data_IF_935917069427
#
_entry.id   IF_935917069427
#
_cell.length_a   1.000
_cell.length_b   1.000
_cell.length_c   1.000
_cell.angle_alpha   90.00
_cell.angle_beta   90.00
_cell.angle_gamma   90.00
#
_symmetry.space_group_name_H-M   'P 1'
#
loop_
_entity.id
_entity.type
_entity.pdbx_description
1 polymer ?
#
# COMPACT_ATOMS: atom_id res chain seq x y z
N UNK A 1 -19.33 23.31 -7.37
CA UNK A 1 -17.59 23.41 -7.62
C UNK A 1 -17.15 24.51 -8.01
N UNK A 2 -16.12 24.61 -8.00
CA UNK A 2 -15.30 25.73 -8.90
C UNK A 2 -14.86 24.97 -9.55
N UNK A 3 -14.23 26.02 -11.14
CA UNK A 3 -13.68 24.97 -12.56
C UNK A 3 -12.48 24.66 -11.56
N UNK A 4 -11.55 24.74 -10.79
CA UNK A 4 -10.38 24.44 -10.25
C UNK A 4 -10.83 22.92 -9.90
N UNK A 5 -11.88 23.21 -9.35
CA UNK A 5 -11.73 21.49 -8.40
C UNK A 5 -12.34 20.93 -9.24
N UNK A 6 -12.94 20.76 -9.94
CA UNK A 6 -13.83 19.92 -11.49
C UNK A 6 -12.47 19.73 -11.63
N UNK A 7 -11.47 20.33 -12.11
CA UNK A 7 -10.48 20.09 -12.67
C UNK A 7 -9.41 18.84 -12.63
N UNK A 8 -9.34 19.17 -10.83
CA UNK A 8 -8.25 18.54 -9.75
C UNK A 8 -9.45 16.76 -10.25
N UNK A 9 -10.41 16.75 -9.61
CA UNK A 9 -11.06 15.61 -9.49
C UNK A 9 -11.55 15.02 -11.28
N UNK A 10 -11.16 15.72 -12.48
CA UNK A 10 -11.07 14.98 -13.30
C UNK A 10 -9.51 14.47 -13.57
N UNK A 11 -8.26 14.77 -12.91
CA UNK A 11 -7.04 14.15 -12.83
C UNK A 11 -7.06 12.99 -11.82
N UNK A 12 -7.99 13.27 -10.31
CA UNK A 12 -8.03 11.81 -9.80
C UNK A 12 -8.72 10.61 -10.60
N UNK A 13 -9.14 11.23 -11.45
CA UNK A 13 -10.70 9.86 -11.88
C UNK A 13 -9.58 9.37 -12.89
N UNK A 14 -8.62 9.82 -13.25
CA UNK A 14 -8.34 9.59 -14.80
C UNK A 14 -7.86 8.30 -14.36
N UNK A 15 -8.15 7.00 -15.30
CA UNK A 15 -7.92 5.82 -15.50
C UNK A 15 -6.65 5.39 -16.72
N UNK A 16 -5.87 6.39 -17.35
CA UNK A 16 -5.94 5.98 -18.32
C UNK A 16 -4.31 5.58 -18.53
N UNK A 17 -3.99 5.07 -17.12
CA UNK A 17 -2.67 4.88 -16.97
C UNK A 17 -2.12 4.16 -16.24
N UNK A 18 -1.85 2.88 -16.12
CA UNK A 18 -1.52 1.90 -15.01
C UNK A 18 -0.76 2.50 -13.94
N UNK A 19 -1.47 1.84 -12.61
CA UNK A 19 -1.27 2.02 -11.27
C UNK A 19 0.61 1.69 -10.99
N UNK A 20 1.38 0.82 -12.14
CA UNK A 20 2.71 0.63 -12.10
C UNK A 20 3.13 0.58 -13.64
N UNK A 21 4.48 0.69 -14.07
CA UNK A 21 5.26 0.78 -15.42
C UNK A 21 6.20 0.59 -15.14
N UNK A 22 6.98 0.59 -16.36
CA UNK A 22 8.40 -0.40 -16.31
C UNK A 22 8.74 -1.41 -15.40
N UNK A 23 7.62 -2.67 -15.68
CA UNK A 23 7.54 -3.42 -14.60
C UNK A 23 7.18 -3.35 -13.11
N UNK A 24 7.74 -2.15 -12.08
CA UNK A 24 7.51 -2.20 -10.91
C UNK A 24 7.67 -0.78 -10.55
N UNK A 25 7.87 0.08 -11.14
CA UNK A 25 8.01 1.70 -10.70
C UNK A 25 6.23 2.01 -10.33
N UNK A 26 5.88 2.53 -9.62
CA UNK A 26 4.56 2.99 -9.17
C UNK A 26 4.37 4.37 -9.92
N UNK A 27 3.45 4.34 -10.33
CA UNK A 27 2.61 5.79 -11.00
C UNK A 27 2.25 6.65 -9.78
N UNK A 28 3.26 8.07 -9.39
CA UNK A 28 2.81 8.57 -8.51
C UNK A 28 2.15 10.27 -9.08
N UNK A 29 1.56 9.78 -10.22
CA UNK A 29 0.50 11.39 -10.73
C UNK A 29 0.09 11.74 -9.81
N UNK A 30 -0.88 10.97 -9.60
CA UNK A 30 -2.46 11.14 -8.62
C UNK A 30 -1.59 11.79 -7.04
N UNK A 31 -0.54 11.04 -6.64
CA UNK A 31 0.16 11.94 -5.38
C UNK A 31 0.33 13.56 -5.74
N UNK A 32 0.89 13.25 -6.64
CA UNK A 32 1.52 15.32 -7.32
C UNK A 32 0.41 15.90 -7.85
N UNK A 33 -0.75 15.59 -7.98
CA UNK A 33 -2.23 16.23 -7.88
C UNK A 33 -2.56 16.61 -6.57
N UNK A 34 -2.41 15.97 -5.54
CA UNK A 34 -2.83 16.17 -4.73
C UNK A 34 -2.03 17.14 -4.05
N UNK A 35 -0.65 16.57 -3.89
CA UNK A 35 0.09 17.37 -2.90
C UNK A 35 0.57 18.98 -3.49
N UNK A 36 -0.04 18.94 -5.43
CA UNK A 36 0.55 20.24 -5.68
C UNK A 36 -0.75 21.55 -5.29
N UNK A 37 -2.16 20.80 -5.48
CA UNK A 37 -3.15 20.78 -4.93
C UNK A 37 -3.23 21.63 -3.59
N UNK A 38 -2.76 20.81 -2.80
CA UNK A 38 -2.75 21.30 -1.18
C UNK A 38 -1.22 22.16 -1.18
N UNK A 39 -0.59 22.64 -2.45
CA UNK A 39 0.39 23.79 -2.11
C UNK A 39 -0.36 25.05 -2.98
N UNK A 40 -1.38 24.71 -3.34
CA UNK A 40 -2.17 26.10 -4.12
C UNK A 40 -1.68 25.94 -5.21
N UNK A 41 -1.09 25.21 -5.83
CA UNK A 41 -0.59 25.62 -7.79
C UNK A 41 -2.38 25.54 -8.42
N UNK A 42 -1.73 26.63 -9.45
CA UNK A 42 -3.18 26.07 -10.44
C UNK A 42 -3.45 24.98 -11.50
N UNK A 43 -4.83 24.59 -11.63
CA UNK A 43 -4.93 23.33 -12.02
C UNK A 43 -4.17 22.97 -13.31
N UNK A 44 -4.19 24.01 -14.31
CA UNK A 44 -3.20 24.37 -15.54
C UNK A 44 -2.26 23.66 -15.31
N UNK A 45 -1.45 24.70 -14.25
CA UNK A 45 -0.12 23.65 -13.80
C UNK A 45 -0.20 22.80 -13.70
N UNK A 46 -0.79 22.03 -12.98
CA UNK A 46 -1.07 20.77 -12.22
C UNK A 46 -0.91 19.67 -13.77
N UNK A 47 -1.98 20.60 -14.59
CA UNK A 47 -2.47 19.61 -15.95
C UNK A 47 -1.38 19.11 -16.38
N UNK A 48 -0.22 19.95 -16.31
CA UNK A 48 0.87 20.37 -17.77
C UNK A 48 1.91 19.41 -17.20
N UNK A 49 2.47 19.70 -15.73
CA UNK A 49 2.95 18.69 -14.70
C UNK A 49 2.66 16.99 -15.17
N UNK A 50 1.46 16.59 -14.83
CA UNK A 50 0.75 15.72 -14.87
C UNK A 50 1.16 15.23 -16.36
N UNK A 51 1.14 15.52 -17.43
CA UNK A 51 1.10 15.66 -18.82
C UNK A 51 2.55 15.25 -19.22
N UNK A 52 3.60 15.88 -18.67
CA UNK A 52 5.03 16.02 -18.48
C UNK A 52 5.25 15.19 -18.07
N UNK A 53 4.81 14.32 -17.22
CA UNK A 53 5.08 13.52 -15.91
C UNK A 53 4.97 12.13 -16.86
N UNK A 54 3.40 11.73 -17.05
CA UNK A 54 3.41 10.60 -17.90
C UNK A 54 3.66 10.42 -18.98
N UNK A 55 4.69 11.39 -20.12
CA UNK A 55 5.23 11.52 -21.22
C UNK A 55 6.85 11.36 -20.60
N UNK A 56 7.70 11.33 -19.19
CA UNK A 56 9.10 11.08 -19.77
C UNK A 56 9.68 10.44 -18.10
N UNK A 57 8.35 10.31 -17.17
CA UNK A 57 9.13 9.48 -16.06
C UNK A 57 10.00 8.50 -16.13
N UNK A 58 11.38 8.41 -15.30
CA UNK A 58 12.38 8.06 -15.33
C UNK A 58 12.97 7.11 -16.58
N UNK A 59 12.68 8.48 -17.95
CA UNK A 59 12.82 7.95 -19.23
C UNK A 59 11.75 7.25 -19.86
N UNK A 60 11.01 6.49 -19.32
CA UNK A 60 10.12 5.43 -19.82
C UNK A 60 8.62 6.14 -20.49
N UNK A 61 8.01 6.94 -19.45
CA UNK A 61 6.89 7.85 -19.81
C UNK A 61 5.98 6.35 -18.97
N UNK A 62 4.69 6.90 -18.76
CA UNK A 62 3.65 6.00 -17.81
C UNK A 62 3.09 5.05 -19.04
N UNK A 63 2.59 3.61 -18.52
CA UNK A 63 2.02 2.82 -19.56
C UNK A 63 0.25 3.00 -19.21
N UNK A 64 -0.40 2.53 -20.31
CA UNK A 64 -1.39 1.90 -20.32
C UNK A 64 -2.19 1.10 -19.53
N UNK A 65 -3.55 1.44 -18.93
CA UNK A 65 -3.80 0.26 -18.04
C UNK A 65 -4.25 -1.06 -18.82
N UNK A 66 -3.45 -2.13 -18.14
CA UNK A 66 -3.54 -3.25 -18.73
C UNK A 66 -5.16 -4.12 -17.89
N UNK A 67 -5.64 -4.93 -18.91
CA UNK A 67 -7.19 -5.11 -19.07
C UNK A 67 -7.33 -6.66 -18.58
N UNK A 68 -8.19 -7.24 -17.96
CA UNK A 68 -8.02 -8.49 -17.66
C UNK A 68 -9.96 -8.81 -17.60
N UNK A 69 -9.75 -9.77 -17.97
CA UNK A 69 -11.56 -10.67 -18.14
C UNK A 69 -11.33 -11.44 -17.29
N UNK A 70 -10.77 -11.88 -16.00
CA UNK A 70 -11.35 -12.34 -14.80
C UNK A 70 -12.34 -11.82 -14.25
N UNK A 71 -13.61 -11.91 -13.37
CA UNK A 71 -14.27 -11.52 -12.29
C UNK A 71 -13.91 -12.29 -11.01
N UNK A 72 -13.41 -11.40 -10.36
CA UNK A 72 -13.52 -11.70 -8.77
C UNK A 72 -14.84 -11.89 -8.28
N UNK A 73 -14.89 -12.51 -7.22
CA UNK A 73 -16.04 -13.03 -6.37
C UNK A 73 -15.63 -12.93 -4.55
N UNK A 74 -16.60 -12.99 -3.75
CA UNK A 74 -15.76 -13.08 -2.44
C UNK A 74 -15.37 -14.58 -1.81
N UNK A 75 -15.38 -15.25 -2.60
CA UNK A 75 -15.08 -16.90 -2.68
C UNK A 75 -13.62 -16.85 -3.02
N UNK A 76 -13.20 -15.78 -4.58
CA UNK A 76 -11.75 -16.43 -5.08
C UNK A 76 -11.08 -15.24 -4.81
N UNK A 77 -11.23 -13.77 -4.57
CA UNK A 77 -10.23 -12.76 -4.78
C UNK A 77 -8.74 -12.67 -4.35
N UNK A 78 -9.35 -13.59 -2.69
CA UNK A 78 -7.77 -13.60 -2.05
C UNK A 78 -6.87 -14.75 -2.71
N UNK A 79 -7.31 -16.18 -4.08
CA UNK A 79 -6.44 -16.53 -4.90
C UNK A 79 -5.37 -15.58 -5.89
N UNK A 80 -5.97 -14.55 -5.86
CA UNK A 80 -5.20 -13.13 -6.65
C UNK A 80 -4.50 -12.31 -6.05
N UNK A 81 -4.16 -12.39 -4.94
CA UNK A 81 -3.65 -11.64 -4.07
C UNK A 81 -2.09 -11.57 -4.43
N UNK A 82 -1.29 -10.52 -5.21
CA UNK A 82 0.13 -10.16 -5.75
C UNK A 82 0.00 -10.79 -7.45
N UNK A 83 -1.35 -10.60 -7.73
CA UNK A 83 -1.01 -11.34 -9.10
C UNK A 83 -0.78 -9.86 -9.51
N UNK A 84 0.04 -9.45 -10.00
CA UNK A 84 0.39 -8.75 -11.17
C UNK A 84 -0.32 -8.51 -12.39
N UNK A 85 -1.07 -9.00 -12.94
CA UNK A 85 -1.44 -9.42 -14.22
C UNK A 85 -3.22 -8.66 -13.87
N UNK A 86 -3.99 -8.92 -12.81
CA UNK A 86 -5.06 -8.56 -11.99
C UNK A 86 -5.23 -7.60 -11.79
N UNK A 87 -4.61 -6.55 -11.55
CA UNK A 87 -5.13 -4.70 -11.51
C UNK A 87 -6.55 -4.40 -11.49
N UNK A 88 -6.38 -5.03 -12.89
CA UNK A 88 -8.08 -4.35 -13.21
C UNK A 88 -9.32 -4.76 -12.92
N UNK A 89 -9.14 -6.78 -12.61
CA UNK A 89 -10.00 -7.14 -11.94
C UNK A 89 -10.29 -6.96 -10.55
N UNK A 90 -9.05 -6.71 -9.96
CA UNK A 90 -9.19 -6.54 -8.73
C UNK A 90 -9.71 -4.92 -8.13
N UNK A 91 -9.63 -4.09 -9.23
CA UNK A 91 -10.00 -2.88 -9.24
C UNK A 91 -11.66 -3.01 -9.54
N UNK A 92 -12.02 -3.71 -10.33
CA UNK A 92 -13.56 -3.74 -10.08
C UNK A 92 -14.31 -4.81 -8.94
N UNK A 93 -13.50 -5.59 -8.63
CA UNK A 93 -13.94 -6.53 -7.33
C UNK A 93 -14.62 -5.42 -6.09
N UNK A 94 -13.11 -4.20 -6.11
CA UNK A 94 -13.55 -3.55 -4.88
C UNK A 94 -14.35 -2.16 -4.85
N UNK A 95 -14.69 -2.09 -6.31
CA UNK A 95 -15.24 -1.11 -7.24
C UNK A 95 -16.53 -1.48 -6.48
N UNK A 96 -17.16 -2.84 -6.45
CA UNK A 96 -18.23 -3.47 -6.53
C UNK A 96 -19.14 -4.07 -4.86
N UNK A 97 -17.59 -3.91 -4.28
CA UNK A 97 -17.73 -4.05 -2.75
C UNK A 97 -17.94 -2.49 -2.06
N UNK A 98 -17.51 -1.67 -2.84
CA UNK A 98 -17.84 -0.26 -2.26
C UNK A 98 -19.39 0.12 -2.79
N UNK A 99 -19.88 0.11 -3.49
CA UNK A 99 -21.29 0.02 -4.34
C UNK A 99 -21.94 -0.76 -3.10
N UNK A 100 -21.55 -1.94 -3.08
CA UNK A 100 -22.65 -3.32 -2.11
C UNK A 100 -22.79 -2.70 -0.50
N UNK A 101 -21.45 -2.23 0.12
CA UNK A 101 -21.44 -1.79 1.94
C UNK A 101 -21.26 -0.64 1.35
N UNK A 102 -21.05 0.16 0.77
CA UNK A 102 -20.23 1.36 1.42
C UNK A 102 -18.61 1.22 1.42
N UNK A 103 -18.31 2.33 1.27
CA UNK A 103 -16.42 2.84 1.09
C UNK A 103 -15.91 2.65 2.90
N UNK A 104 -16.92 3.06 3.77
CA UNK A 104 -16.21 3.10 5.45
C UNK A 104 -16.28 1.51 5.51
N UNK A 105 -17.30 1.00 5.19
CA UNK A 105 -17.77 -0.66 5.40
C UNK A 105 -16.36 -1.37 5.07
N UNK A 106 -16.20 -0.78 3.50
CA UNK A 106 -15.31 -1.86 2.80
C UNK A 106 -14.17 -2.35 3.26
N UNK A 107 -13.56 -0.92 3.72
CA UNK A 107 -12.42 -0.57 4.38
C UNK A 107 -12.07 -1.16 5.64
N UNK A 108 -13.35 -1.09 6.50
CA UNK A 108 -13.40 -2.00 7.74
C UNK A 108 -13.19 -3.47 7.79
N UNK A 109 -13.95 -3.98 6.02
CA UNK A 109 -13.92 -5.21 5.85
C UNK A 109 -12.22 -5.50 5.29
N UNK A 110 -12.01 -5.10 4.25
CA UNK A 110 -10.64 -5.53 3.33
C UNK A 110 -9.21 -4.69 3.78
N UNK A 111 -9.16 -4.03 4.82
CA UNK A 111 -7.90 -3.26 4.81
C UNK A 111 -7.09 -4.08 5.99
N UNK A 112 -7.90 -5.09 6.70
CA UNK A 112 -7.02 -5.46 7.86
C UNK A 112 -6.86 -7.22 7.63
N UNK A 113 -7.74 -7.48 5.86
CA UNK A 113 -6.66 -8.65 5.45
C UNK A 113 -5.60 -8.21 4.68
N UNK A 114 -5.84 -6.96 3.98
CA UNK A 114 -4.26 -6.28 3.47
C UNK A 114 -3.18 -5.74 3.58
N UNK A 115 -3.58 -5.76 5.00
CA UNK A 115 -2.26 -5.09 5.83
C UNK A 115 -1.27 -6.27 6.50
N UNK A 116 -1.68 -7.32 6.48
CA UNK A 116 0.06 -8.08 6.11
C UNK A 116 0.87 -8.63 5.24
N UNK A 117 -0.15 -8.00 3.44
CA UNK A 117 1.19 -7.62 2.26
C UNK A 117 1.64 -6.47 2.50
N UNK A 118 1.17 -5.40 3.48
CA UNK A 118 1.26 -4.23 2.70
C UNK A 118 2.78 -3.60 2.40
N UNK A 119 3.69 -4.68 2.68
CA UNK A 119 5.23 -4.31 2.21
C UNK A 119 5.33 -4.24 0.59
N UNK A 120 4.54 -4.73 0.11
CA UNK A 120 4.44 -5.11 -1.54
C UNK A 120 4.30 -3.66 -2.14
N UNK A 121 5.28 -4.05 -3.56
CA UNK A 121 5.76 -2.58 -3.95
C UNK A 121 6.36 -0.99 -3.12
N UNK A 122 6.66 -2.04 -1.93
CA UNK A 122 7.25 -0.90 -0.67
C UNK A 122 6.58 -0.11 -0.81
N UNK A 123 5.62 -0.58 -0.14
CA UNK A 123 4.75 0.07 0.62
C UNK A 123 4.26 1.07 -0.27
N UNK A 124 3.93 1.34 -1.41
CA UNK A 124 2.83 2.44 -2.29
C UNK A 124 1.87 1.55 -2.60
N UNK A 125 1.23 0.43 -2.43
CA UNK A 125 -0.17 0.17 -1.84
C UNK A 125 -0.98 1.05 -0.78
N UNK A 126 0.04 0.83 0.34
CA UNK A 126 -0.48 1.87 1.36
C UNK A 126 -0.22 3.42 1.00
N UNK A 127 0.92 3.65 0.73
CA UNK A 127 0.79 5.38 0.56
C UNK A 127 -0.38 5.61 -0.42
N UNK A 128 -0.73 5.34 -1.79
CA UNK A 128 -1.76 5.33 -2.53
C UNK A 128 -3.06 5.56 -2.15
N UNK A 129 -3.28 4.58 -0.74
CA UNK A 129 -4.61 4.46 -0.35
C UNK A 129 -4.40 5.60 0.98
N UNK A 130 -3.59 5.78 1.62
CA UNK A 130 -3.61 7.07 2.40
C UNK A 130 -3.77 8.59 1.83
N UNK A 131 -2.93 8.53 0.31
CA UNK A 131 -3.05 9.80 0.04
C UNK A 131 -4.65 10.01 -0.64
N UNK A 132 -5.02 8.84 -0.88
CA UNK A 132 -6.63 8.45 -1.71
C UNK A 132 -7.59 9.36 -0.36
N UNK A 133 -7.23 8.36 0.77
CA UNK A 133 -8.24 8.77 2.18
C UNK A 133 -8.15 10.35 2.67
N UNK A 134 -7.01 11.11 2.57
CA UNK A 134 -6.67 12.22 2.72
C UNK A 134 -7.36 13.13 1.98
N UNK A 135 -7.60 12.83 0.85
CA UNK A 135 -7.82 13.76 -0.72
C UNK A 135 -9.72 13.42 -0.29
N UNK A 136 -10.02 12.65 0.37
CA UNK A 136 -11.85 12.16 0.69
C UNK A 136 -12.18 11.31 -0.67
N UNK A 137 -11.18 11.01 -1.10
CA UNK A 137 -11.84 10.75 -3.17
C UNK A 137 -11.53 9.36 -3.46
N UNK A 138 -13.09 9.38 -3.48
CA UNK A 138 -13.66 7.47 -3.84
C UNK A 138 -13.11 6.62 -4.28
N UNK A 139 -12.62 6.97 -5.91
CA UNK A 139 -12.21 6.24 -6.92
C UNK A 139 -10.75 6.00 -6.44
N UNK A 140 -9.78 6.96 -5.93
CA UNK A 140 -8.43 6.50 -5.63
C UNK A 140 -8.23 5.70 -4.34
N UNK A 141 -9.35 6.04 -3.50
CA UNK A 141 -9.42 4.55 -2.58
C UNK A 141 -9.97 3.43 -3.06
N UNK A 142 -10.70 2.82 -4.09
CA UNK A 142 -10.78 1.78 -4.77
C UNK A 142 -9.37 1.56 -5.25
N UNK A 143 -9.17 2.38 -6.24
CA UNK A 143 -7.35 2.07 -6.17
C UNK A 143 -6.65 1.61 -5.65
N UNK A 144 -6.40 1.88 -4.02
CA UNK A 144 -5.66 1.45 -3.46
C UNK A 144 -5.61 0.83 -2.82
N UNK A 145 -6.91 0.07 -2.60
CA UNK A 145 -7.02 -1.15 -2.18
C UNK A 145 -7.28 -2.36 -2.91
N UNK A 146 -7.14 -2.24 -4.22
CA UNK A 146 -6.66 -2.92 -4.93
C UNK A 146 -5.34 -3.01 -5.68
N UNK A 147 -4.79 -1.53 -5.42
CA UNK A 147 -2.82 -1.89 -5.15
C UNK A 147 -2.19 -2.54 -4.17
N UNK A 148 -2.77 -2.51 -3.34
CA UNK A 148 -2.14 -3.38 -1.74
C UNK A 148 -2.45 -4.70 -2.35
N UNK A 149 -4.06 -5.31 -2.87
CA UNK A 149 -4.04 -6.55 -3.03
C UNK A 149 -3.19 -7.20 -4.44
N UNK A 150 -3.04 -6.11 -5.22
CA UNK A 150 -2.29 -6.73 -6.69
C UNK A 150 -0.56 -6.67 -6.14
N UNK A 151 -0.22 -5.43 -5.16
CA UNK A 151 1.28 -5.29 -5.16
C UNK A 151 1.31 -6.27 -3.66
N UNK A 152 0.40 -7.11 -2.79
CA UNK A 152 0.21 -7.90 -1.78
C UNK A 152 1.11 -8.97 -1.64
N UNK A 153 2.75 -9.14 -0.89
CA UNK A 153 3.63 -10.23 -0.48
C UNK A 153 3.41 -9.80 0.96
N UNK A 154 2.97 -11.73 1.23
CA UNK A 154 3.12 -12.05 2.36
C UNK A 154 4.13 -11.91 3.12
N UNK A 155 4.23 -11.19 4.05
CA UNK A 155 5.11 -11.03 5.35
C UNK A 155 5.44 -12.33 5.87
N UNK A 156 3.56 -13.45 5.82
CA UNK A 156 4.03 -14.53 6.76
C UNK A 156 3.42 -16.02 5.91
N UNK A 157 4.20 -16.21 4.41
CA UNK A 157 3.85 -17.22 3.52
C UNK A 157 3.55 -18.72 4.43
N UNK A 158 3.95 -19.21 5.11
CA UNK A 158 4.06 -20.29 6.21
C UNK A 158 3.41 -19.99 7.48
N UNK A 159 3.02 -19.18 8.25
CA UNK A 159 2.43 -19.16 9.65
C UNK A 159 1.35 -18.53 9.86
N UNK A 160 0.51 -18.73 10.79
CA UNK A 160 -0.55 -18.37 11.21
C UNK A 160 -0.64 -17.28 11.96
N UNK A 161 -1.40 -16.28 11.73
CA UNK A 161 -1.13 -15.24 12.56
C UNK A 161 -1.73 -15.39 14.54
N UNK A 162 -2.36 -16.42 14.51
CA UNK A 162 -2.93 -16.99 15.62
C UNK A 162 -2.11 -17.45 16.74
N UNK A 163 -0.59 -17.80 15.95
CA UNK A 163 0.49 -18.40 16.95
C UNK A 163 1.18 -17.25 18.10
N UNK A 164 0.69 -16.29 18.28
CA UNK A 164 1.04 -15.40 19.44
C UNK A 164 0.80 -15.41 20.25
N UNK A 165 1.66 -16.11 21.21
CA UNK A 165 1.46 -16.22 22.56
C UNK A 165 1.51 -15.48 23.74
N UNK A 166 1.88 -14.52 23.07
CA UNK A 166 1.92 -13.65 24.68
C UNK A 166 1.92 -11.63 23.99
N UNK A 167 0.83 -11.27 24.43
CA UNK A 167 0.46 -9.99 24.31
C UNK A 167 1.85 -8.95 24.33
N UNK A 168 1.94 -7.96 24.00
CA UNK A 168 2.86 -7.52 24.18
C UNK A 168 2.36 -6.40 25.58
N UNK A 169 3.56 -5.92 26.51
CA UNK A 169 3.35 -5.09 27.47
C UNK A 169 3.63 -3.52 27.13
N UNK A 170 3.52 -3.57 25.76
CA UNK A 170 4.02 -1.78 25.35
C UNK A 170 2.92 -1.31 25.50
N UNK A 171 3.00 0.15 25.83
CA UNK A 171 2.04 0.96 26.15
C UNK A 171 1.88 2.37 24.92
N UNK A 172 3.06 2.36 24.26
CA UNK A 172 3.21 2.93 23.29
C UNK A 172 3.59 2.89 21.99
N UNK A 173 3.54 3.33 20.85
CA UNK A 173 4.13 3.00 19.71
C UNK A 173 5.82 2.96 19.80
N UNK A 174 6.29 4.13 20.60
CA UNK A 174 7.83 4.02 20.98
C UNK A 174 8.61 2.71 21.54
N UNK A 175 7.92 2.40 22.22
CA UNK A 175 7.84 1.10 23.34
C UNK A 175 8.52 -0.13 22.49
N UNK A 176 7.16 -0.29 21.28
CA UNK A 176 6.87 -1.41 20.39
C UNK A 176 8.03 -1.08 19.35
N UNK A 177 8.55 0.16 19.49
CA UNK A 177 9.75 0.51 18.34
C UNK A 177 10.91 0.39 18.88
N UNK A 178 11.13 0.89 20.09
CA UNK A 178 12.86 0.34 20.82
C UNK A 178 12.46 -0.98 20.75
N UNK A 179 11.88 -2.06 21.20
CA UNK A 179 11.63 -3.61 20.90
C UNK A 179 12.11 -4.03 19.95
N UNK A 180 11.35 -3.92 18.84
CA UNK A 180 12.07 -4.12 17.35
C UNK A 180 13.56 -3.88 17.09
N UNK A 181 13.67 -2.47 17.36
CA UNK A 181 14.83 -2.14 17.52
C UNK A 181 16.26 -2.98 18.02
N UNK A 182 15.71 -3.39 19.47
CA UNK A 182 16.40 -4.25 20.15
C UNK A 182 16.53 -5.76 18.96
N UNK A 183 15.72 -6.15 18.86
CA UNK A 183 15.77 -7.40 18.56
C UNK A 183 16.59 -7.29 16.97
N UNK A 184 16.40 -6.29 16.16
CA UNK A 184 17.12 -5.50 15.10
C UNK A 184 18.66 -5.69 15.52
N UNK A 185 19.27 -5.40 16.86
CA UNK A 185 20.22 -4.99 16.75
C UNK A 185 20.74 -6.35 17.34
N UNK A 186 19.91 -7.53 18.02
CA UNK A 186 20.66 -8.71 18.38
C UNK A 186 20.87 -9.43 16.91
N UNK A 187 20.13 -9.07 15.80
CA UNK A 187 20.21 -10.10 13.98
C UNK A 187 20.39 -10.14 12.96
N UNK A 188 21.75 -8.19 13.67
CA UNK A 188 21.74 -7.66 12.27
C UNK A 188 22.57 -8.54 10.96
N UNK A 189 23.12 -9.30 11.39
CA UNK A 189 23.49 -10.17 10.40
C UNK A 189 22.85 -11.23 9.56
N UNK A 190 21.57 -11.30 9.71
CA UNK A 190 20.91 -11.99 9.32
C UNK A 190 20.21 -10.62 8.42
N UNK A 191 19.98 -9.78 8.30
CA UNK A 191 19.46 -8.71 7.65
C UNK A 191 20.71 -8.22 6.55
N UNK A 192 21.62 -7.72 7.22
CA UNK A 192 22.78 -7.34 5.95
C UNK A 192 23.32 -8.90 5.12
N UNK A 193 23.08 -10.23 5.43
CA UNK A 193 22.96 -11.04 4.64
C UNK A 193 22.04 -11.23 3.37
N UNK A 194 20.68 -10.99 4.35
CA UNK A 194 19.23 -10.63 3.50
C UNK A 194 19.69 -9.75 1.77
N UNK A 195 20.24 -8.69 2.78
CA UNK A 195 20.23 -7.00 1.84
C UNK A 195 21.37 -7.70 0.54
N UNK A 196 22.75 -8.07 1.19
CA UNK A 196 23.64 -8.51 0.28
C UNK A 196 23.61 -9.35 -0.78
N UNK A 197 22.46 -10.54 -0.21
CA UNK A 197 21.74 -11.19 -1.39
C UNK A 197 20.73 -10.48 -2.08
N UNK A 198 19.92 -9.69 -1.92
CA UNK A 198 19.37 -9.19 -3.08
C UNK A 198 19.99 -7.97 -4.05
N UNK A 199 20.85 -7.50 -3.45
CA UNK A 199 21.42 -6.46 -4.23
C UNK A 199 22.85 -7.47 -5.23
N UNK A 200 22.96 -8.13 -5.13
CA UNK A 200 23.70 -9.22 -5.32
C UNK A 200 22.67 -10.00 -6.82
N UNK A 201 21.96 -9.73 -6.46
CA UNK A 201 20.77 -10.06 -7.51
C UNK A 201 20.54 -9.48 -8.95
N UNK A 202 20.73 -10.11 -10.20
CA UNK A 202 20.75 -9.00 -11.41
C UNK A 202 19.46 -8.59 -11.39
N UNK A 203 18.11 -9.22 -10.90
CA UNK A 203 16.59 -8.95 -11.17
C UNK A 203 16.34 -8.77 -9.90
N UNK A 204 15.68 -7.46 -9.21
CA UNK A 204 15.69 -6.89 -8.19
C UNK A 204 14.36 -7.19 -7.94
N UNK A 205 13.40 -7.18 -8.82
CA UNK A 205 12.02 -7.68 -8.76
C UNK A 205 11.73 -9.08 -8.40
N UNK A 206 10.58 -9.32 -7.34
CA UNK A 206 9.98 -10.53 -7.93
C UNK A 206 11.23 -11.66 -7.47
N UNK A 207 12.68 -11.61 -7.73
CA UNK A 207 13.42 -12.11 -8.03
C UNK A 207 13.71 -13.06 -6.77
N UNK A 208 14.51 -14.19 -6.89
CA UNK A 208 14.93 -15.05 -5.78
C UNK A 208 16.15 -14.55 -4.42
N UNK A 209 16.51 -13.47 -5.77
CA UNK A 209 17.43 -12.34 -4.83
C UNK A 209 16.95 -11.57 -3.59
N UNK A 210 15.30 -10.68 -4.27
CA UNK A 210 14.62 -10.25 -3.17
C UNK A 210 14.13 -10.50 -2.06
N UNK A 211 13.37 -11.96 -2.10
CA UNK A 211 12.83 -12.56 -1.41
C UNK A 211 13.28 -12.46 0.28
N UNK A 212 14.54 -13.03 0.04
CA UNK A 212 15.27 -13.02 1.17
C UNK A 212 14.87 -11.71 2.08
N UNK A 213 14.94 -10.68 1.67
CA UNK A 213 15.07 -9.53 2.00
C UNK A 213 13.14 -9.09 2.30
N UNK A 214 12.66 -9.65 1.70
CA UNK A 214 11.01 -9.56 1.55
C UNK A 214 10.61 -10.22 3.23
N UNK A 215 10.96 -11.67 2.93
CA UNK A 215 11.07 -12.61 4.11
C UNK A 215 11.39 -12.28 5.88
N UNK A 216 12.85 -11.34 5.42
CA UNK A 216 13.26 -10.92 6.54
C UNK A 216 12.49 -9.42 7.01
N UNK A 217 11.80 -8.58 6.13
CA UNK A 217 11.25 -7.18 6.51
C UNK A 217 9.84 -7.91 7.17
N UNK A 218 9.58 -9.18 6.28
CA UNK A 218 7.79 -9.63 6.90
C UNK A 218 8.20 -10.31 8.54
N UNK A 219 9.24 -11.24 8.39
CA UNK A 219 9.76 -11.24 10.01
C UNK A 219 9.74 -9.86 10.84
N UNK A 220 10.25 -8.94 10.70
CA UNK A 220 10.26 -7.86 11.11
C UNK A 220 8.78 -7.35 11.67
N UNK A 221 8.09 -7.14 10.56
CA UNK A 221 6.61 -6.83 10.57
C UNK A 221 6.07 -7.84 11.41
N UNK A 222 6.04 -9.52 11.50
CA UNK A 222 5.39 -10.04 12.58
C UNK A 222 6.36 -9.74 13.93
N UNK A 223 7.50 -9.51 14.60
CA UNK A 223 8.15 -9.15 15.76
C UNK A 223 6.65 -7.59 15.93
N UNK A 224 7.20 -6.73 15.37
CA UNK A 224 6.38 -5.48 15.10
C UNK A 224 4.49 -5.90 16.01
N UNK A 225 4.27 -6.88 14.99
CA UNK A 225 2.51 -7.31 15.19
C UNK A 225 2.49 -7.91 16.21
N UNK A 226 3.43 -9.17 16.74
CA UNK A 226 3.23 -9.78 18.21
C UNK A 226 3.40 -8.86 19.00
N UNK A 227 4.06 -7.93 19.15
CA UNK A 227 4.31 -6.49 20.17
C UNK A 227 3.03 -6.11 20.21
N UNK A 228 2.19 -5.51 18.80
CA UNK A 228 1.27 -4.95 18.86
C UNK A 228 0.02 -5.62 19.04
N UNK A 229 -0.46 -7.01 19.10
CA UNK A 229 -1.30 -7.81 19.28
C UNK A 229 -1.83 -7.94 21.01
N UNK A 230 -0.81 -7.48 21.62
CA UNK A 230 -0.42 -6.60 23.21
C UNK A 230 -0.81 -5.94 23.35
N UNK A 231 -1.03 -4.73 22.10
CA UNK A 231 -1.65 -3.38 22.14
C UNK A 231 -2.43 -3.36 21.28
N UNK A 232 -3.87 -2.79 21.70
CA UNK A 232 -4.75 -2.30 20.99
C UNK A 232 -4.59 -1.77 19.32
N UNK A 233 -3.66 -1.49 19.14
CA UNK A 233 -3.29 -1.13 17.80
C UNK A 233 -3.96 -1.70 16.39
N UNK A 234 -4.05 -3.03 17.07
CA UNK A 234 -5.10 -3.72 15.56
C UNK A 234 -6.03 -4.13 15.51
N UNK A 235 -6.56 -3.99 17.10
CA UNK A 235 -8.09 -4.30 16.97
C UNK A 235 -8.83 -3.24 17.82
N UNK A 236 -8.19 -2.34 18.51
CA UNK A 236 -9.14 -0.98 19.02
C UNK A 236 -8.59 0.33 18.30
N UNK A 237 -8.97 1.15 18.51
CA UNK A 237 -7.81 2.67 18.11
C UNK A 237 -7.25 2.75 19.63
N UNK A 238 -6.14 2.90 19.63
CA UNK A 238 -5.34 3.12 20.52
C UNK A 238 -5.83 3.84 21.90
N UNK A 239 -5.66 3.90 22.52
CA UNK A 239 -5.28 4.59 23.83
C UNK A 239 -4.79 6.17 23.72
N UNK A 240 -3.53 5.80 23.26
CA UNK A 240 -2.80 7.10 22.76
C UNK A 240 -3.51 7.81 21.21
N UNK A 241 -4.28 7.17 20.47
CA UNK A 241 -4.25 8.02 19.54
C UNK A 241 -5.92 8.71 19.69
N UNK A 242 -6.67 7.75 21.10
CA UNK A 242 -7.70 9.00 21.70
C UNK A 242 -7.37 9.91 22.76
N UNK A 243 -5.91 10.18 23.47
CA UNK A 243 -5.37 11.06 23.85
C UNK A 243 -4.62 12.10 22.86
N UNK A 244 -4.80 12.14 21.78
CA UNK A 244 -4.22 12.88 20.70
C UNK A 244 -5.04 13.71 20.56
N UNK A 245 -5.35 15.11 21.87
CA UNK A 245 -6.11 16.24 21.17
C UNK A 245 -5.91 17.12 20.16
N UNK A 246 -6.47 16.97 19.23
CA UNK A 246 -5.45 18.30 18.07
C UNK A 246 -5.83 19.18 18.48
N UNK A 247 -5.01 20.34 19.14
CA UNK A 247 -4.50 21.37 19.45
C UNK A 247 -3.72 22.00 18.01
#
# INVERSE_FOLDING_TARGET
>A
MTDHNNRIEQMLDDKSFHIEFHSYLSNHAKHAVIALNGLGAPAEDIAAYVEEYARTTYGFGLEPPKKSDIQLTEENWRDFLGKHEQFDSLYRFFEGRVEDLGLEQTLKVYVPELLPGCVGALLHGTIHLGWALDAEHKGMTIEGLAYLAFSYVSSYPDRALSESKSPSVDRTPLDSMKRIAAEWDRDRRVLSSCVDQALGSPELSVAAGFQPVLEHTGAQLHIARVLAEGHPLIHSTPSWLESADPE
#
